data_IF_658032855252
#
_entry.id   IF_658032855252
#
_cell.length_a   1.000
_cell.length_b   1.000
_cell.length_c   1.000
_cell.angle_alpha   90.00
_cell.angle_beta   90.00
_cell.angle_gamma   90.00
#
_symmetry.space_group_name_H-M   'P 1'
#
loop_
_entity.id
_entity.type
_entity.pdbx_description
1 polymer ?
#
# COMPACT_ATOMS: atom_id res chain seq x y z
N UNK A 1 -1.62 2.21 17.39
CA UNK A 1 -2.72 1.69 15.92
C UNK A 1 -3.44 0.38 16.37
N UNK A 2 -5.15 0.56 16.03
CA UNK A 2 -5.58 0.00 16.76
C UNK A 2 -6.17 -1.45 15.64
N UNK A 3 -6.45 -1.48 14.60
CA UNK A 3 -6.70 -1.78 13.59
C UNK A 3 -5.82 -1.61 12.00
N UNK A 4 -5.41 -2.88 11.70
CA UNK A 4 -4.56 -2.87 10.33
C UNK A 4 -5.55 -3.68 9.50
N UNK A 5 -5.85 -3.43 8.32
CA UNK A 5 -6.53 -3.50 7.12
C UNK A 5 -5.28 -4.35 6.49
N UNK A 6 -5.79 -5.88 6.23
CA UNK A 6 -4.92 -6.44 5.40
C UNK A 6 -5.31 -6.58 4.16
N UNK A 7 -5.44 -6.08 2.87
CA UNK A 7 -6.20 -6.58 1.48
C UNK A 7 -5.55 -7.99 1.11
N UNK A 8 -6.40 -9.25 1.60
CA UNK A 8 -5.66 -10.74 1.42
C UNK A 8 -6.34 -11.29 -0.13
N UNK A 9 -5.61 -12.00 -0.71
CA UNK A 9 -6.04 -12.61 -2.33
C UNK A 9 -5.09 -13.60 -2.11
N UNK A 10 -4.76 -13.78 -3.28
CA UNK A 10 -3.54 -15.56 -3.54
C UNK A 10 -2.52 -15.38 -3.24
N UNK A 11 -1.61 -13.95 -3.26
CA UNK A 11 -0.69 -13.82 -2.49
C UNK A 11 -0.10 -13.91 -1.07
N UNK A 12 -1.34 -14.40 -0.37
CA UNK A 12 -1.50 -14.20 1.20
C UNK A 12 -0.63 -15.78 1.25
N UNK A 13 -0.22 -16.48 0.03
CA UNK A 13 0.55 -17.95 -0.01
C UNK A 13 2.23 -17.69 -0.10
N UNK A 14 2.39 -15.91 -0.40
CA UNK A 14 4.34 -15.53 -0.42
C UNK A 14 3.93 -15.34 1.21
N UNK A 15 4.81 -16.30 2.19
CA UNK A 15 5.08 -16.09 3.62
C UNK A 15 5.40 -14.83 3.92
N UNK A 16 6.15 -13.66 3.42
CA UNK A 16 6.86 -13.00 3.82
C UNK A 16 5.47 -11.77 4.17
N UNK A 17 4.68 -11.92 3.22
CA UNK A 17 3.21 -10.69 2.88
C UNK A 17 2.69 -10.81 4.41
N UNK A 18 2.35 -12.06 5.13
CA UNK A 18 2.11 -12.51 6.12
C UNK A 18 2.85 -12.12 7.39
N UNK A 19 4.16 -12.39 7.16
CA UNK A 19 4.86 -12.62 8.48
C UNK A 19 5.07 -10.57 8.93
N UNK A 20 5.15 -9.91 8.06
CA UNK A 20 4.91 -8.53 8.18
C UNK A 20 4.01 -7.91 8.50
N UNK A 21 2.49 -8.14 8.09
CA UNK A 21 1.72 -7.77 8.64
C UNK A 21 1.49 -8.43 10.26
N UNK A 22 1.76 -9.40 10.64
CA UNK A 22 1.63 -10.08 12.09
C UNK A 22 2.46 -9.49 13.02
N UNK A 23 4.05 -9.20 12.58
CA UNK A 23 4.74 -8.42 13.23
C UNK A 23 4.25 -6.65 13.74
N UNK A 24 3.89 -6.09 12.57
CA UNK A 24 2.88 -5.05 12.65
C UNK A 24 1.95 -4.65 13.37
N UNK A 25 1.20 -6.13 13.88
CA UNK A 25 -0.44 -6.56 14.58
C UNK A 25 0.24 -6.39 15.40
N UNK A 26 1.70 -7.07 15.80
CA UNK A 26 2.15 -7.51 17.46
C UNK A 26 2.50 -6.15 17.93
N UNK A 27 3.52 -5.64 17.23
CA UNK A 27 4.32 -4.11 17.37
C UNK A 27 3.30 -3.28 17.91
N UNK A 28 2.16 -2.88 17.75
CA UNK A 28 0.85 -2.25 17.78
C UNK A 28 -0.06 -2.82 18.56
N UNK A 29 -0.09 -3.74 19.23
CA UNK A 29 -1.17 -4.96 19.52
C UNK A 29 -2.66 -4.14 18.93
N UNK A 30 -2.80 -4.60 17.70
CA UNK A 30 -3.25 -3.60 16.50
C UNK A 30 -4.30 -5.38 16.15
N UNK A 31 -5.67 -5.02 15.95
CA UNK A 31 -6.26 -6.01 15.33
C UNK A 31 -5.85 -6.30 13.92
N UNK A 32 -5.51 -7.29 13.30
CA UNK A 32 -5.33 -7.65 11.80
C UNK A 32 -6.64 -8.43 11.66
N UNK A 33 -7.31 -7.07 10.57
CA UNK A 33 -8.61 -7.62 9.58
C UNK A 33 -7.94 -8.13 8.14
N UNK A 34 -8.18 -9.47 8.20
CA UNK A 34 -8.17 -9.54 6.59
C UNK A 34 -9.58 -9.69 5.56
N UNK A 35 -9.62 -8.55 4.55
CA UNK A 35 -10.24 -8.01 4.09
C UNK A 35 -10.19 -9.22 2.41
N UNK A 36 -11.15 -9.98 2.42
CA UNK A 36 -10.96 -10.61 1.36
C UNK A 36 -12.48 -10.63 0.45
N UNK A 37 -12.18 -10.26 -0.89
CA UNK A 37 -13.47 -9.64 -2.01
C UNK A 37 -13.24 -10.49 -3.03
N UNK A 38 -15.00 -10.94 -3.28
CA UNK A 38 -14.64 -11.53 -4.47
C UNK A 38 -15.49 -10.55 -5.11
N UNK A 39 -14.84 -10.27 -6.64
CA UNK A 39 -15.42 -9.49 -7.63
C UNK A 39 -16.50 -9.99 -7.88
N UNK A 40 -17.43 -9.33 -8.26
CA UNK A 40 -18.79 -9.49 -9.06
C UNK A 40 -19.22 -8.70 -10.08
N UNK A 41 -18.31 -8.35 -10.58
CA UNK A 41 -18.75 -6.61 -11.56
C UNK A 41 -18.96 -6.93 -13.15
N UNK A 42 -18.40 -8.28 -13.02
CA UNK A 42 -18.21 -9.45 -14.42
C UNK A 42 -19.88 -9.79 -14.28
N UNK A 43 -20.12 -10.13 -13.23
CA UNK A 43 -21.75 -10.81 -13.10
C UNK A 43 -22.50 -9.67 -13.42
N UNK A 44 -22.86 -8.71 -12.71
CA UNK A 44 -23.22 -7.63 -12.79
C UNK A 44 -24.00 -6.87 -13.83
N UNK A 45 -22.28 -6.86 -14.91
CA UNK A 45 -22.45 -5.92 -15.89
C UNK A 45 -23.17 -6.98 -17.00
N UNK A 46 -22.80 -8.31 -17.60
CA UNK A 46 -23.54 -9.13 -17.56
C UNK A 46 -25.37 -9.42 -17.59
N UNK A 47 -25.89 -9.60 -16.25
CA UNK A 47 -27.18 -9.03 -16.00
C UNK A 47 -27.77 -7.84 -16.70
N UNK A 48 -27.19 -6.88 -16.64
CA UNK A 48 -27.44 -5.23 -16.95
C UNK A 48 -27.58 -5.48 -18.36
N UNK A 49 -26.62 -6.00 -19.57
CA UNK A 49 -26.83 -5.86 -20.97
C UNK A 49 -27.95 -6.15 -21.54
N UNK A 50 -28.83 -7.12 -20.58
CA UNK A 50 -30.47 -7.58 -21.24
C UNK A 50 -30.10 -7.99 -23.47
N UNK A 51 -29.37 -8.98 -23.51
CA UNK A 51 -29.48 -9.43 -24.74
C UNK A 51 -29.97 -10.80 -25.11
N UNK A 52 -30.28 -10.80 -26.35
CA UNK A 52 -30.93 -12.27 -26.92
C UNK A 52 -30.07 -13.25 -26.51
N UNK A 53 -31.55 -14.62 -26.02
CA UNK A 53 -31.29 -15.44 -25.15
C UNK A 53 -29.87 -16.67 -25.87
N UNK A 54 -29.61 -16.41 -26.41
CA UNK A 54 -29.13 -17.63 -27.58
C UNK A 54 -27.63 -17.98 -27.43
N UNK A 55 -26.95 -16.98 -27.34
CA UNK A 55 -25.58 -16.84 -27.20
C UNK A 55 -25.20 -16.85 -25.41
N UNK A 56 -25.81 -16.62 -24.59
CA UNK A 56 -25.65 -16.31 -23.08
C UNK A 56 -25.78 -17.57 -22.08
N UNK A 57 -26.16 -18.43 -22.76
CA UNK A 57 -26.26 -19.72 -21.62
C UNK A 57 -24.87 -20.04 -21.09
N UNK A 58 -23.90 -20.59 -22.68
CA UNK A 58 -22.43 -21.09 -22.41
C UNK A 58 -21.71 -20.30 -21.44
N UNK A 59 -22.14 -18.63 -21.87
CA UNK A 59 -21.37 -17.40 -20.97
C UNK A 59 -22.05 -17.60 -19.88
N UNK A 60 -23.44 -17.65 -19.40
CA UNK A 60 -23.44 -17.81 -17.77
C UNK A 60 -23.44 -19.03 -17.16
N UNK A 61 -22.86 -20.22 -17.85
CA UNK A 61 -22.51 -21.18 -17.26
C UNK A 61 -20.40 -21.34 -16.94
N UNK A 62 -19.81 -20.51 -17.79
CA UNK A 62 -18.76 -20.20 -17.52
C UNK A 62 -18.09 -18.93 -16.53
N UNK A 63 -19.34 -17.92 -15.89
CA UNK A 63 -19.17 -17.17 -15.52
C UNK A 63 -19.39 -18.04 -13.91
N UNK A 64 -20.45 -18.82 -13.90
CA UNK A 64 -21.10 -19.41 -13.31
C UNK A 64 -20.00 -19.95 -12.44
N UNK A 65 -19.26 -20.94 -13.26
CA UNK A 65 -17.88 -21.67 -13.09
C UNK A 65 -16.98 -20.80 -11.83
N UNK A 66 -16.42 -19.95 -12.71
CA UNK A 66 -15.41 -18.57 -12.27
C UNK A 66 -15.48 -18.34 -11.21
N UNK A 67 -16.75 -18.01 -11.11
CA UNK A 67 -17.06 -17.68 -9.62
C UNK A 67 -17.41 -17.88 -8.81
N UNK A 68 -17.54 -19.69 -9.01
CA UNK A 68 -17.78 -21.04 -7.64
C UNK A 68 -16.35 -21.55 -7.78
N UNK A 69 -15.08 -21.18 -9.01
CA UNK A 69 -13.94 -21.26 -8.21
C UNK A 69 -13.20 -20.18 -7.93
N UNK A 70 -13.25 -19.03 -7.74
CA UNK A 70 -12.94 -17.59 -6.74
C UNK A 70 -13.99 -17.94 -5.59
N UNK A 71 -14.62 -18.13 -5.46
CA UNK A 71 -14.91 -18.40 -3.74
C UNK A 71 -14.75 -19.66 -3.19
N UNK A 72 -14.00 -20.94 -4.12
CA UNK A 72 -13.27 -21.66 -3.87
C UNK A 72 -11.92 -21.30 -2.85
N UNK A 73 -11.51 -20.61 -4.17
CA UNK A 73 -10.18 -20.22 -4.01
C UNK A 73 -9.92 -18.82 -2.16
N UNK A 74 -10.80 -18.19 -2.04
CA UNK A 74 -11.35 -16.70 -1.39
C UNK A 74 -11.68 -18.16 0.27
N UNK A 75 -12.28 -19.16 0.18
CA UNK A 75 -12.77 -19.94 1.55
C UNK A 75 -11.41 -20.81 1.69
N UNK A 76 -10.34 -21.01 0.45
CA UNK A 76 -8.86 -21.67 1.02
C UNK A 76 -7.98 -20.26 1.67
N UNK A 77 -8.02 -19.43 0.95
CA UNK A 77 -7.08 -18.19 1.29
C UNK A 77 -7.58 -18.00 3.18
N UNK A 78 -9.46 -17.94 3.15
CA UNK A 78 -9.68 -17.30 4.53
C UNK A 78 -8.92 -18.59 5.81
N UNK A 79 -9.20 -19.57 4.91
CA UNK A 79 -8.64 -20.99 6.06
C UNK A 79 -7.50 -20.83 6.56
N UNK A 80 -6.18 -20.46 5.78
CA UNK A 80 -5.16 -20.12 5.52
C UNK A 80 -4.24 -18.97 6.52
N UNK A 81 -5.34 -18.09 6.40
CA UNK A 81 -5.08 -16.63 6.74
C UNK A 81 -5.64 -16.69 8.47
N UNK A 82 -6.78 -18.06 8.92
CA UNK A 82 -7.38 -17.74 10.02
C UNK A 82 -6.22 -18.66 10.66
N UNK A 83 -5.79 -19.87 10.28
CA UNK A 83 -4.99 -20.81 11.00
C UNK A 83 -3.86 -20.07 11.14
N UNK A 84 -3.11 -19.07 10.14
CA UNK A 84 -1.17 -18.42 9.96
C UNK A 84 -1.77 -17.44 12.14
N UNK A 85 -2.80 -16.90 11.84
CA UNK A 85 -3.30 -15.59 12.92
C UNK A 85 -3.25 -16.11 14.22
N UNK A 86 -3.79 -17.42 14.34
CA UNK A 86 -3.57 -18.48 15.58
C UNK A 86 -2.82 -18.99 15.78
N UNK A 87 -1.88 -19.35 14.86
CA UNK A 87 -0.51 -19.66 14.98
C UNK A 87 0.42 -19.12 15.41
N UNK A 88 0.78 -17.58 14.90
CA UNK A 88 1.15 -16.50 15.65
C UNK A 88 0.86 -16.06 16.77
N UNK A 89 -0.21 -16.33 17.01
CA UNK A 89 -1.28 -15.58 18.12
C UNK A 89 -1.30 -14.20 17.81
N UNK A 90 -1.63 -13.65 16.80
CA UNK A 90 -2.54 -12.05 16.59
C UNK A 90 -4.04 -12.23 16.17
N UNK A 91 -4.33 -10.77 16.90
CA UNK A 91 -5.74 -10.80 17.12
C UNK A 91 -6.13 -10.76 15.95
N UNK A 92 -7.25 -11.33 15.39
CA UNK A 92 -7.53 -11.47 13.81
C UNK A 92 -8.99 -10.51 13.64
N UNK A 93 -9.70 -10.14 13.02
CA UNK A 93 -11.01 -10.70 12.10
C UNK A 93 -10.90 -10.96 10.71
N UNK A 94 -11.67 -11.43 9.99
CA UNK A 94 -12.04 -11.68 8.93
C UNK A 94 -13.50 -10.82 8.43
N UNK A 95 -13.13 -10.24 7.11
CA UNK A 95 -14.02 -9.83 6.55
C UNK A 95 -13.96 -9.93 5.53
N UNK A 96 -15.25 -10.53 5.10
CA UNK A 96 -15.81 -11.16 3.31
C UNK A 96 -16.73 -10.24 2.65
N UNK A 97 -16.64 -9.99 1.55
CA UNK A 97 -17.43 -8.82 0.74
C UNK A 97 -17.63 -9.55 -0.45
N UNK A 98 -18.79 -9.31 -1.30
CA UNK A 98 -18.59 -9.07 -2.45
C UNK A 98 -19.10 -8.07 -3.02
N UNK A 99 -18.21 -7.45 -4.57
CA UNK A 99 -18.72 -6.40 -4.76
C UNK A 99 -17.41 -5.89 -5.93
N UNK A 100 -17.73 -4.50 -6.00
CA UNK A 100 -16.56 -3.66 -6.32
C UNK A 100 -15.66 -3.71 -5.86
N UNK A 101 -13.70 -4.34 -5.94
CA UNK A 101 -13.18 -4.32 -4.97
C UNK A 101 -12.80 -3.01 -4.31
N UNK A 102 -12.56 -2.00 -5.02
CA UNK A 102 -12.41 -0.86 -4.72
C UNK A 102 -13.08 -0.26 -3.83
N UNK A 103 -14.38 -0.05 -4.24
CA UNK A 103 -15.45 0.73 -3.07
C UNK A 103 -15.01 -0.09 -1.93
N UNK A 104 -15.53 -1.96 -1.78
CA UNK A 104 -15.33 -2.18 -0.67
C UNK A 104 -13.62 -2.17 0.33
N UNK A 105 -12.57 -2.14 -0.57
CA UNK A 105 -11.40 -1.74 -0.09
C UNK A 105 -11.54 -0.36 0.74
N UNK A 106 -12.16 0.71 -0.40
CA UNK A 106 -12.48 2.53 0.43
C UNK A 106 -13.25 2.71 1.34
N UNK A 107 -14.35 1.41 1.61
CA UNK A 107 -15.41 1.26 2.55
C UNK A 107 -14.61 1.40 3.98
N UNK A 108 -13.89 -0.04 4.15
CA UNK A 108 -13.17 -1.10 4.71
C UNK A 108 -12.27 0.32 5.58
N UNK A 109 -11.59 1.09 4.81
CA UNK A 109 -10.42 2.05 5.12
C UNK A 109 -10.77 2.91 5.85
N UNK A 110 -12.35 3.32 6.09
CA UNK A 110 -12.72 4.12 7.03
C UNK A 110 -12.95 4.22 8.42
N UNK A 111 -12.35 2.92 8.36
CA UNK A 111 -12.33 2.25 10.13
C UNK A 111 -10.99 1.28 10.13
N UNK A 112 -10.23 1.80 9.68
CA UNK A 112 -8.37 1.48 9.99
C UNK A 112 -7.85 2.27 10.11
N UNK A 113 -6.76 2.21 10.71
CA UNK A 113 -5.35 2.52 10.90
C UNK A 113 -4.35 3.04 9.36
N UNK A 114 -4.23 1.97 9.20
CA UNK A 114 -3.88 1.35 8.26
C UNK A 114 -4.14 0.55 7.31
N UNK A 115 -3.70 0.81 6.10
CA UNK A 115 -4.33 -0.92 4.68
C UNK A 115 -3.03 -1.37 4.57
N UNK A 116 -2.92 -2.79 4.13
CA UNK A 116 -1.62 -3.29 4.03
C UNK A 116 -2.32 -3.79 2.64
N UNK A 117 -1.42 -3.39 1.75
CA UNK A 117 -1.57 -4.27 0.29
C UNK A 117 -0.14 -4.66 -0.54
N UNK A 118 -0.23 -5.45 -1.48
CA UNK A 118 0.69 -5.49 -2.62
C UNK A 118 1.04 -4.40 -3.21
N UNK A 119 1.72 -4.59 -4.30
CA UNK A 119 2.16 -3.66 -6.00
C UNK A 119 0.86 -4.38 -6.97
N UNK A 120 0.82 -5.68 -7.18
CA UNK A 120 0.72 -6.50 -8.12
C UNK A 120 -0.85 -7.27 -7.44
N UNK A 121 -1.69 -6.90 -6.31
CA UNK A 121 -3.14 -7.51 -5.52
C UNK A 121 -3.85 -7.49 -6.20
N UNK A 122 -4.33 -8.25 -7.21
CA UNK A 122 -6.00 -8.18 -7.82
C UNK A 122 -5.49 -8.48 -9.54
N UNK A 123 -5.75 -10.00 -9.50
CA UNK A 123 -5.91 -10.55 -10.69
C UNK A 123 -7.64 -9.95 -11.33
N UNK A 124 -8.10 -9.21 -11.80
CA UNK A 124 -9.08 -9.07 -12.71
C UNK A 124 -9.54 -10.73 -13.21
N UNK A 125 -10.59 -11.03 -13.38
CA UNK A 125 -10.56 -12.07 -14.37
C UNK A 125 -10.35 -11.68 -16.20
N UNK A 126 -9.32 -10.61 -16.24
CA UNK A 126 -8.93 -10.50 -17.55
C UNK A 126 -7.40 -10.57 -17.73
N UNK A 127 -7.16 -10.76 -16.81
CA UNK A 127 -5.26 -11.32 -16.72
C UNK A 127 -4.60 -9.91 -16.92
N UNK A 128 -4.77 -8.92 -16.73
CA UNK A 128 -4.29 -7.79 -16.50
C UNK A 128 -3.73 -6.98 -15.21
N UNK A 129 -2.34 -6.71 -15.62
CA UNK A 129 -1.61 -6.10 -13.80
C UNK A 129 -2.65 -5.39 -13.78
N UNK A 130 -2.76 -5.65 -11.85
CA UNK A 130 -4.31 -4.22 -11.74
C UNK A 130 -3.31 -3.35 -11.22
N UNK A 131 -2.33 -2.45 -12.31
CA UNK A 131 -2.10 -1.38 -11.38
C UNK A 131 -2.82 -0.21 -10.99
N UNK A 132 -4.37 -0.31 -11.69
CA UNK A 132 -5.54 0.50 -11.48
C UNK A 132 -5.70 0.76 -9.95
N UNK A 133 -6.38 -0.52 -9.38
CA UNK A 133 -6.93 -0.74 -8.43
C UNK A 133 -6.32 -0.36 -7.10
N UNK A 134 -4.72 -0.52 -7.58
CA UNK A 134 -3.65 0.28 -6.39
C UNK A 134 -3.67 1.95 -6.26
N UNK A 135 -3.67 2.27 -7.57
CA UNK A 135 -3.47 3.64 -7.49
C UNK A 135 -4.95 4.36 -7.53
N UNK A 136 -5.99 3.84 -7.22
CA UNK A 136 -7.24 4.31 -7.24
C UNK A 136 -7.61 4.21 -5.85
N UNK A 137 -7.05 2.63 -4.98
CA UNK A 137 -7.12 2.65 -3.63
C UNK A 137 -6.51 4.02 -3.34
N UNK A 138 -5.04 4.04 -3.66
CA UNK A 138 -3.97 4.90 -3.03
C UNK A 138 -4.61 6.20 -2.75
N UNK A 139 -5.69 7.02 -4.21
CA UNK A 139 -6.47 8.00 -3.83
C UNK A 139 -7.62 8.22 -3.00
N UNK A 140 -8.23 6.88 -2.64
CA UNK A 140 -9.46 7.40 -2.33
C UNK A 140 -9.66 6.78 -1.29
N UNK A 141 -8.32 5.93 -0.57
CA UNK A 141 -7.83 5.44 0.68
C UNK A 141 -8.66 6.49 1.96
N UNK A 142 -9.26 6.02 3.03
CA UNK A 142 -9.39 6.96 3.90
C UNK A 142 -8.18 7.13 4.96
N UNK A 143 -7.51 5.80 5.04
CA UNK A 143 -5.97 5.85 6.17
C UNK A 143 -4.81 5.32 5.53
N UNK A 144 -3.69 5.84 5.61
CA UNK A 144 -2.20 5.41 5.41
C UNK A 144 -2.20 4.20 4.90
N UNK A 145 -1.61 3.95 3.35
CA UNK A 145 -1.82 2.83 2.44
C UNK A 145 -0.34 2.28 2.92
N UNK A 146 0.04 0.78 3.18
CA UNK A 146 1.82 0.51 3.34
C UNK A 146 1.59 -0.67 1.82
N UNK A 147 2.35 0.03 0.80
CA UNK A 147 2.60 -1.17 -0.16
C UNK A 147 4.14 -1.83 -0.14
N UNK A 148 3.48 -3.17 0.18
CA UNK A 148 4.26 -4.16 0.28
C UNK A 148 4.88 -4.49 -0.56
N UNK A 149 6.34 -4.83 -1.15
CA UNK A 149 6.94 -6.08 -1.95
C UNK A 149 6.27 -7.55 -1.63
N UNK A 150 6.43 -8.35 -3.06
CA UNK A 150 5.89 -9.82 -2.87
C UNK A 150 6.83 -10.67 -1.95
N UNK A 151 8.55 -10.14 -2.10
CA UNK A 151 9.79 -10.86 -1.35
C UNK A 151 10.92 -10.05 -0.80
N UNK A 152 11.08 -10.81 -0.08
CA UNK A 152 12.94 -9.96 0.08
C UNK A 152 13.17 -9.01 0.56
N UNK A 153 12.11 -8.05 1.13
CA UNK A 153 12.59 -6.60 1.56
C UNK A 153 11.81 -6.50 3.31
N UNK A 154 13.36 -6.76 3.70
CA UNK A 154 13.30 -6.12 5.23
C UNK A 154 14.04 -4.65 5.61
N UNK A 155 12.94 -4.00 6.02
CA UNK A 155 13.20 -2.24 5.65
C UNK A 155 14.16 -2.42 7.16
N UNK A 156 15.60 -2.14 7.12
CA UNK A 156 16.28 -1.42 8.11
C UNK A 156 16.82 -0.11 8.52
N UNK A 157 15.75 0.86 7.84
CA UNK A 157 15.78 2.13 7.83
C UNK A 157 15.01 3.28 7.18
N UNK A 158 14.62 4.21 7.12
CA UNK A 158 13.30 4.98 7.15
C UNK A 158 14.30 6.28 5.66
N UNK A 159 13.32 6.45 4.60
CA UNK A 159 13.24 7.61 3.63
C UNK A 159 12.23 8.14 3.75
N UNK A 160 12.10 9.66 4.58
CA UNK A 160 11.12 10.65 4.67
C UNK A 160 11.36 11.69 3.17
N UNK A 161 10.24 11.27 2.37
CA UNK A 161 10.35 11.87 1.27
C UNK A 161 9.59 13.38 1.18
N UNK A 162 10.49 14.58 0.92
CA UNK A 162 10.23 15.56 1.42
C UNK A 162 10.23 16.65 0.00
N UNK A 163 9.24 17.57 -0.21
CA UNK A 163 9.13 18.67 -1.31
C UNK A 163 8.84 20.08 -0.76
N UNK A 164 8.83 20.04 0.57
CA UNK A 164 8.04 21.07 1.16
C UNK A 164 6.41 21.58 0.95
N UNK A 165 5.56 20.65 0.92
CA UNK A 165 4.23 20.58 0.97
C UNK A 165 3.70 19.95 2.15
N UNK A 166 2.74 20.56 2.65
CA UNK A 166 2.00 20.17 3.35
C UNK A 166 1.59 18.69 3.36
N UNK A 167 1.52 18.16 2.39
CA UNK A 167 0.98 16.47 1.95
C UNK A 167 2.47 15.71 2.48
N UNK A 168 3.71 16.28 2.03
CA UNK A 168 4.82 15.54 2.85
C UNK A 168 5.70 15.76 3.97
N UNK A 169 4.27 16.92 4.66
CA UNK A 169 4.87 17.00 6.17
C UNK A 169 3.53 15.93 6.85
N UNK A 170 2.45 15.87 6.59
CA UNK A 170 1.43 15.38 6.99
C UNK A 170 1.57 14.22 7.06
N UNK A 171 2.42 13.21 5.37
CA UNK A 171 2.87 12.20 5.80
C UNK A 171 3.87 11.94 6.41
N UNK A 172 4.65 12.66 7.07
CA UNK A 172 5.87 12.39 7.72
C UNK A 172 5.40 12.30 9.58
N UNK A 173 4.63 13.33 9.50
CA UNK A 173 3.69 12.99 10.98
C UNK A 173 2.76 11.68 11.26
N UNK A 174 1.87 11.54 9.89
CA UNK A 174 1.51 10.29 10.35
C UNK A 174 2.27 8.82 10.59
N UNK A 175 3.17 9.02 9.88
CA UNK A 175 4.24 8.01 9.90
C UNK A 175 4.70 7.87 10.93
N UNK A 176 5.05 9.16 11.80
CA UNK A 176 5.37 8.96 13.20
C UNK A 176 4.70 8.48 14.30
N UNK A 177 3.56 8.43 14.22
CA UNK A 177 2.33 8.42 15.07
C UNK A 177 2.27 6.54 14.89
N UNK A 178 2.19 6.29 13.65
CA UNK A 178 2.11 5.10 13.42
C UNK A 178 3.32 4.30 13.70
N UNK A 179 4.64 4.38 13.59
CA UNK A 179 6.04 3.77 13.35
C UNK A 179 6.65 4.12 14.64
N UNK A 180 6.47 5.22 15.69
CA UNK A 180 7.05 5.40 16.39
C UNK A 180 8.37 4.76 17.14
N UNK A 181 8.42 3.38 17.63
CA UNK A 181 9.48 2.86 18.20
C UNK A 181 10.34 2.31 16.43
N UNK A 182 10.19 2.50 15.17
CA UNK A 182 10.95 2.56 14.07
C UNK A 182 11.86 3.74 13.74
N UNK A 183 11.07 5.07 14.21
CA UNK A 183 11.44 6.20 14.16
C UNK A 183 12.73 6.33 15.65
N UNK A 184 13.15 6.00 16.28
CA UNK A 184 13.68 6.19 17.53
C UNK A 184 15.20 5.54 17.01
N UNK A 185 14.76 4.47 16.48
CA UNK A 185 15.56 3.19 16.38
C UNK A 185 16.31 2.94 14.97
N UNK A 186 16.14 3.30 14.05
CA UNK A 186 15.97 3.03 12.85
C UNK A 186 16.96 4.71 12.43
N UNK A 187 17.60 4.55 11.48
CA UNK A 187 18.36 5.63 10.76
C UNK A 187 17.22 6.16 9.89
N UNK A 188 17.11 7.82 9.81
CA UNK A 188 16.15 8.25 9.18
C UNK A 188 16.85 9.02 7.99
N UNK A 189 16.57 9.04 6.88
CA UNK A 189 16.94 9.90 5.99
C UNK A 189 16.01 10.94 5.32
N UNK A 190 15.65 12.51 5.75
CA UNK A 190 15.50 13.06 4.89
C UNK A 190 15.52 13.91 3.75
N UNK A 191 15.24 13.23 2.41
CA UNK A 191 15.09 13.66 1.54
C UNK A 191 14.68 14.45 0.84
N UNK A 192 15.20 15.48 0.19
CA UNK A 192 14.77 16.07 -0.81
C UNK A 192 15.23 16.43 -2.14
N UNK A 193 14.79 16.07 -3.51
CA UNK A 193 14.89 15.86 -4.87
C UNK A 193 14.90 17.22 -5.57
N UNK A 194 16.03 17.51 -6.20
CA UNK A 194 15.38 19.13 -6.73
C UNK A 194 15.84 18.60 -8.49
N UNK A 195 15.38 18.55 -9.12
CA UNK A 195 15.35 19.34 -10.71
C UNK A 195 16.67 20.06 -11.19
N UNK A 196 17.34 19.71 -12.06
CA UNK A 196 18.08 20.75 -12.54
C UNK A 196 17.95 22.18 -12.77
N UNK A 197 18.66 23.11 -12.10
CA UNK A 197 17.92 24.19 -12.17
C UNK A 197 17.45 24.79 -10.41
N UNK A 198 16.68 23.68 -10.10
CA UNK A 198 16.20 24.36 -8.85
C UNK A 198 17.28 24.58 -7.18
N UNK A 199 17.47 25.28 -6.70
CA UNK A 199 18.28 25.45 -5.54
C UNK A 199 17.36 24.84 -3.95
N UNK A 200 18.34 23.89 -3.19
CA UNK A 200 17.63 23.79 -1.65
C UNK A 200 16.72 24.86 -1.50
N UNK A 201 15.68 24.96 -0.77
CA UNK A 201 15.08 26.08 0.45
C UNK A 201 15.83 26.04 1.58
N UNK A 202 16.09 27.09 2.57
CA UNK A 202 16.21 27.17 3.52
C UNK A 202 15.53 26.26 4.57
N UNK A 203 15.45 25.37 5.31
CA UNK A 203 14.43 24.98 6.48
C UNK A 203 14.48 25.82 7.10
N UNK A 204 13.63 26.17 7.11
CA UNK A 204 12.71 26.32 8.42
C UNK A 204 13.11 25.87 9.76
N UNK A 205 14.24 26.59 11.09
CA UNK A 205 14.27 26.12 11.66
C UNK A 205 13.58 25.73 13.15
N UNK A 206 12.23 25.71 13.18
CA UNK A 206 10.79 25.19 13.66
C UNK A 206 10.83 23.54 12.96
N UNK A 207 10.79 23.88 11.45
CA UNK A 207 10.53 22.35 11.03
C UNK A 207 11.62 21.69 11.23
N UNK A 208 13.18 22.27 11.37
CA UNK A 208 14.27 21.76 12.01
C UNK A 208 14.01 20.87 12.94
N UNK A 209 13.40 21.48 13.91
CA UNK A 209 13.81 21.66 15.47
C UNK A 209 12.93 20.28 15.65
N UNK A 210 11.46 20.66 14.81
CA UNK A 210 10.11 19.27 15.04
C UNK A 210 10.46 17.53 14.82
N UNK A 211 11.75 18.24 13.87
CA UNK A 211 12.07 16.69 13.12
C UNK A 211 12.85 15.97 14.44
N UNK A 212 14.20 16.97 14.75
CA UNK A 212 15.30 16.08 15.67
C UNK A 212 14.47 15.52 16.70
N UNK A 213 13.04 16.30 17.11
CA UNK A 213 12.17 15.32 18.73
C UNK A 213 11.89 14.29 18.42
N UNK A 214 11.56 14.06 16.98
CA UNK A 214 10.78 13.11 16.46
C UNK A 214 11.79 11.63 16.02
N UNK A 215 12.55 12.09 15.22
CA UNK A 215 13.95 11.26 14.70
C UNK A 215 15.09 11.57 15.53
N UNK A 216 15.55 10.60 15.96
CA UNK A 216 17.06 10.53 16.77
C UNK A 216 18.34 10.12 16.08
N UNK A 217 18.13 9.35 14.71
CA UNK A 217 19.15 9.10 13.48
C UNK A 217 18.80 9.88 12.33
N UNK A 218 18.22 11.09 12.39
CA UNK A 218 18.45 11.95 11.25
C UNK A 218 19.67 12.61 10.38
N UNK A 219 19.70 12.40 9.11
CA UNK A 219 20.26 12.73 8.38
C UNK A 219 19.49 13.77 7.04
N UNK A 220 19.93 14.38 6.91
CA UNK A 220 19.56 15.37 5.39
C UNK A 220 20.24 15.13 4.60
N UNK A 221 19.46 15.01 3.32
CA UNK A 221 20.15 14.52 2.09
C UNK A 221 19.62 15.06 1.14
N UNK A 222 20.05 15.93 0.37
CA UNK A 222 19.50 16.54 -0.76
C UNK A 222 20.19 15.53 -1.96
N UNK A 223 19.71 15.38 -3.51
CA UNK A 223 19.30 14.63 -4.44
C UNK A 223 18.90 15.61 -5.49
N UNK A 224 19.92 15.10 -6.67
CA UNK A 224 19.81 15.89 -7.91
C UNK A 224 19.15 14.98 -9.06
N UNK A 225 18.15 15.40 -9.61
CA UNK A 225 17.18 14.66 -10.90
C UNK A 225 15.82 14.73 -10.64
N UNK A 226 15.23 13.49 -11.08
CA UNK A 226 13.88 13.41 -11.20
C UNK A 226 13.79 12.21 -9.58
N UNK A 227 12.57 12.91 -9.12
CA UNK A 227 12.37 11.93 -7.46
C UNK A 227 11.90 10.32 -7.84
N UNK A 228 11.19 10.31 -8.83
CA UNK A 228 11.29 9.27 -9.27
C UNK A 228 11.87 8.05 -9.62
N UNK A 229 12.93 8.37 -9.75
CA UNK A 229 14.08 7.50 -10.38
C UNK A 229 15.25 7.71 -8.93
N UNK A 230 15.77 8.88 -8.55
CA UNK A 230 16.41 8.85 -7.47
C UNK A 230 15.58 8.29 -5.86
N UNK A 231 14.49 8.76 -5.55
CA UNK A 231 14.24 7.93 -4.41
C UNK A 231 13.85 6.13 -4.21
N UNK A 232 13.72 5.69 -5.11
CA UNK A 232 13.88 4.41 -4.87
C UNK A 232 15.57 4.05 -5.09
N UNK A 233 16.14 4.65 -6.28
CA UNK A 233 17.76 4.47 -6.07
C UNK A 233 18.24 4.86 -5.25
N UNK A 234 18.67 5.62 -4.29
CA UNK A 234 18.82 6.02 -2.86
C UNK A 234 18.22 4.94 -1.50
N UNK A 235 17.09 4.72 -1.67
CA UNK A 235 16.34 3.54 -0.40
C UNK A 235 17.01 2.47 -0.99
N UNK A 236 17.62 1.96 -2.02
CA UNK A 236 18.44 0.39 -2.09
C UNK A 236 19.93 0.81 -2.05
N UNK A 237 20.28 1.95 -2.25
CA UNK A 237 21.92 1.71 -2.01
C UNK A 237 22.45 2.39 -0.43
N UNK A 238 21.24 2.64 0.14
CA UNK A 238 21.08 2.67 1.54
C UNK A 238 21.22 1.88 2.41
N UNK A 239 20.40 0.47 1.73
CA UNK A 239 20.23 -0.75 1.99
C UNK A 239 18.80 -0.72 2.13
N UNK A 240 17.80 -1.78 2.74
CA UNK A 240 16.57 -1.54 2.63
C UNK A 240 15.56 -0.81 2.98
N UNK A 241 15.70 0.31 2.97
CA UNK A 241 14.78 1.91 3.39
C UNK A 241 13.32 1.72 2.77
N UNK A 242 12.05 1.95 3.85
CA UNK A 242 11.20 2.07 3.93
C UNK A 242 11.38 3.54 3.24
N UNK A 243 10.04 3.64 2.26
CA UNK A 243 10.00 4.92 1.84
C UNK A 243 8.54 5.56 2.25
N UNK A 244 8.81 6.97 2.58
CA UNK A 244 7.17 7.26 3.25
C UNK A 244 7.50 8.68 2.61
N UNK A 245 5.70 8.53 2.22
CA UNK A 245 5.64 10.05 1.29
C UNK A 245 4.01 10.44 1.15
N UNK A 246 3.66 11.59 1.05
CA UNK A 246 2.37 12.01 0.74
C UNK A 246 1.83 11.76 -0.67
N UNK A 247 0.88 11.26 -0.25
CA UNK A 247 -0.17 10.94 -1.69
C UNK A 247 -0.11 12.45 -3.08
N UNK A 248 -0.65 13.08 -2.55
CA UNK A 248 -0.60 14.99 -3.21
C UNK A 248 0.30 16.17 -2.65
N UNK A 249 1.26 16.16 -2.91
CA UNK A 249 2.03 17.00 -3.15
C UNK A 249 2.11 18.31 -4.15
N UNK A 250 2.25 19.84 -4.34
CA UNK A 250 2.08 20.32 -5.61
C UNK A 250 3.06 20.06 -6.40
N UNK A 251 4.16 19.50 -6.20
CA UNK A 251 5.22 19.55 -6.79
C UNK A 251 5.62 18.30 -7.17
N UNK A 252 5.79 17.16 -6.21
CA UNK A 252 6.76 15.87 -6.40
C UNK A 252 5.74 14.70 -6.81
N UNK A 253 4.38 14.62 -6.05
CA UNK A 253 3.57 13.09 -6.20
C UNK A 253 2.48 13.43 -7.37
N UNK A 254 2.01 14.38 -7.53
CA UNK A 254 1.09 14.42 -8.58
C UNK A 254 1.65 14.33 -10.13
N UNK A 255 3.04 14.30 -9.96
CA UNK A 255 3.97 13.87 -11.08
C UNK A 255 4.74 12.62 -11.23
N UNK A 256 4.46 11.77 -9.60
CA UNK A 256 5.00 10.31 -9.29
C UNK A 256 3.53 9.61 -9.32
N UNK A 257 2.11 10.12 -9.50
CA UNK A 257 1.13 9.66 -9.60
C UNK A 257 0.25 9.61 -10.88
N UNK A 258 1.31 11.10 -11.90
CA UNK A 258 0.80 11.04 -12.88
C UNK A 258 1.73 11.05 -13.48
N UNK A 259 1.73 9.75 -15.13
CA UNK A 259 2.56 9.41 -15.52
C UNK A 259 3.42 7.96 -15.01
N UNK A 260 4.25 7.85 -16.11
CA UNK A 260 5.05 6.69 -16.15
C UNK A 260 6.45 6.78 -15.00
N UNK A 261 5.72 7.57 -13.61
CA UNK A 261 6.74 7.52 -12.28
C UNK A 261 6.00 6.56 -11.87
N UNK A 262 4.79 6.56 -11.44
CA UNK A 262 3.56 5.38 -10.69
C UNK A 262 3.89 4.41 -11.21
N UNK A 263 3.86 4.47 -12.18
CA UNK A 263 3.85 3.05 -13.19
C UNK A 263 5.03 2.27 -12.90
N UNK A 264 6.16 2.98 -12.66
CA UNK A 264 7.81 2.51 -12.05
C UNK A 264 7.82 2.60 -11.21
N UNK A 265 7.57 2.55 -10.11
CA UNK A 265 7.42 2.64 -8.84
C UNK A 265 6.40 1.20 -8.64
N UNK A 266 5.45 1.02 -9.26
CA UNK A 266 4.21 -0.03 -9.38
C UNK A 266 5.02 -1.39 -10.09
N UNK A 267 6.25 -0.62 -11.17
CA UNK A 267 6.20 -1.54 -12.53
C UNK A 267 7.84 -2.70 -11.78
N UNK A 268 8.13 -1.68 -10.93
CA UNK A 268 9.37 -1.79 -10.22
C UNK A 268 9.38 -2.83 -8.73
N UNK A 269 8.29 -2.41 -8.12
CA UNK A 269 7.62 -3.22 -6.95
C UNK A 269 8.34 -3.77 -5.92
N UNK A 270 9.27 -3.52 -5.79
CA UNK A 270 10.23 -3.79 -4.26
C UNK A 270 10.85 -3.12 -3.65
N UNK A 271 10.00 -1.96 -3.09
CA UNK A 271 10.64 -1.29 -1.86
C UNK A 271 9.05 -0.74 -0.83
N UNK A 272 9.62 -1.41 0.42
CA UNK A 272 8.28 -1.26 1.05
C UNK A 272 7.81 0.11 1.23
N UNK A 273 6.90 0.82 0.60
CA UNK A 273 6.21 2.28 0.64
C UNK A 273 4.93 2.49 1.17
N UNK A 274 4.95 3.67 2.51
CA UNK A 274 4.06 4.12 3.24
C UNK A 274 3.61 5.29 2.15
N UNK A 275 2.52 5.50 2.22
CA UNK A 275 1.81 6.28 1.21
C UNK A 275 0.31 7.21 2.12
N UNK A 276 0.41 8.57 2.09
CA UNK A 276 -0.65 8.93 2.94
C UNK A 276 -1.34 10.07 2.58
N UNK A 277 -2.58 10.64 2.29
CA UNK A 277 -3.10 11.82 1.97
C UNK A 277 -3.24 13.13 2.66
#
# INVERSE_FOLDING_TARGET
MNKILLLADQSLNSGDYLERAFHLARMNDAVLTGLFVQDTMLADYYTVLGGEPVYYEHMFDVIKETLNESEAKSVQSIRYFVARCKEERVRFKVHFRKGDPLEEIVRESRSADLLLMGYRHYHSLGGESNTTLVKDTLKRSFCPVLLMPESGYNPDGIVLCYDGSDGSLRAIDRFYHLFKPHCRTWPVHLVEVHETGSSPKDLDQGFAEWMRLRFTHLEWVTLKGKASEELPYFARQKGNRMLVMGSYGTGGIKRFLKGSTADHLLDTGNILTFITH
#
